data_IF_667228999512
#
_entry.id   IF_667228999512
#
_cell.length_a   1.000
_cell.length_b   1.000
_cell.length_c   1.000
_cell.angle_alpha   90.00
_cell.angle_beta   90.00
_cell.angle_gamma   90.00
#
_symmetry.space_group_name_H-M   'P 1'
#
loop_
_entity.id
_entity.type
_entity.pdbx_description
1 polymer ?
#
# COMPACT_ATOMS: atom_id res chain seq x y z
N UNK A 1 9.22 -12.56 -26.62
CA UNK A 1 10.29 -11.46 -26.21
C UNK A 1 10.90 -11.42 -25.09
N UNK A 2 10.05 -11.74 -24.41
CA UNK A 2 10.89 -11.54 -22.61
C UNK A 2 12.62 -11.32 -22.69
N UNK A 3 13.06 -10.44 -21.86
CA UNK A 3 14.25 -10.76 -21.59
C UNK A 3 15.18 -11.52 -20.31
N UNK A 4 14.41 -11.40 -19.78
CA UNK A 4 14.45 -11.87 -18.16
C UNK A 4 13.72 -12.87 -17.54
N UNK A 5 13.98 -14.09 -17.12
CA UNK A 5 12.65 -15.18 -16.37
C UNK A 5 12.93 -15.33 -15.01
N UNK A 6 12.05 -14.39 -15.17
CA UNK A 6 11.74 -13.98 -13.12
C UNK A 6 11.00 -15.12 -12.67
N UNK A 7 11.79 -14.96 -11.29
CA UNK A 7 10.92 -16.10 -10.47
C UNK A 7 10.88 -17.39 -10.94
N UNK A 8 11.55 -18.14 -11.52
CA UNK A 8 11.55 -19.44 -12.54
C UNK A 8 11.88 -20.00 -10.90
N UNK A 9 10.87 -21.21 -10.91
CA UNK A 9 11.03 -22.24 -9.21
C UNK A 9 11.58 -23.26 -10.04
N UNK A 10 12.15 -23.49 -10.97
CA UNK A 10 13.77 -24.39 -11.23
C UNK A 10 14.47 -23.86 -12.00
N UNK A 11 15.24 -22.38 -12.19
CA UNK A 11 16.53 -21.72 -12.87
C UNK A 11 17.13 -22.99 -13.10
N UNK A 12 17.53 -23.17 -12.64
CA UNK A 12 18.42 -24.07 -13.42
C UNK A 12 17.98 -25.12 -14.79
N UNK A 13 16.53 -25.84 -13.95
CA UNK A 13 16.46 -26.02 -15.62
C UNK A 13 15.60 -25.27 -16.16
N UNK A 14 15.32 -23.77 -16.07
CA UNK A 14 14.81 -23.16 -17.33
C UNK A 14 15.89 -22.33 -18.30
N UNK A 15 17.30 -22.47 -17.30
CA UNK A 15 18.51 -22.12 -17.79
C UNK A 15 19.05 -23.38 -18.93
N UNK A 16 19.05 -24.34 -18.48
CA UNK A 16 19.31 -25.85 -19.39
C UNK A 16 18.25 -25.87 -20.15
N UNK A 17 16.94 -25.55 -20.40
CA UNK A 17 15.97 -24.95 -21.60
C UNK A 17 16.65 -24.36 -22.16
N UNK A 18 16.41 -22.78 -22.06
CA UNK A 18 17.06 -21.97 -22.73
C UNK A 18 18.49 -22.59 -23.89
N UNK A 19 19.75 -23.38 -22.92
CA UNK A 19 20.79 -23.69 -23.94
C UNK A 19 20.16 -24.32 -24.72
N UNK A 20 19.27 -25.46 -24.95
CA UNK A 20 18.76 -26.18 -25.64
C UNK A 20 17.95 -25.51 -26.80
N UNK A 21 16.90 -24.61 -26.41
CA UNK A 21 16.10 -24.05 -27.52
C UNK A 21 16.78 -23.53 -28.34
N UNK A 22 18.61 -22.67 -27.87
CA UNK A 22 19.30 -22.25 -29.10
C UNK A 22 19.94 -23.38 -29.62
N UNK A 23 20.57 -24.29 -28.97
CA UNK A 23 21.25 -25.31 -29.68
C UNK A 23 20.27 -26.17 -30.86
N UNK A 24 18.91 -25.88 -30.70
CA UNK A 24 18.46 -26.56 -31.55
C UNK A 24 17.81 -25.90 -32.35
N UNK A 25 17.88 -24.39 -32.55
CA UNK A 25 17.68 -23.17 -33.43
C UNK A 25 16.17 -22.91 -33.08
N UNK A 26 15.40 -23.42 -32.44
CA UNK A 26 14.03 -22.81 -31.39
C UNK A 26 14.27 -21.58 -31.31
N UNK A 27 15.29 -21.07 -30.88
CA UNK A 27 15.76 -19.69 -30.34
C UNK A 27 17.26 -19.48 -31.25
N UNK A 28 16.94 -18.03 -31.89
CA UNK A 28 18.05 -17.86 -32.64
C UNK A 28 18.79 -17.55 -31.44
N UNK A 29 20.35 -17.53 -31.49
CA UNK A 29 21.39 -17.00 -31.01
C UNK A 29 21.14 -15.39 -31.05
N UNK A 30 21.23 -15.18 -32.11
CA UNK A 30 21.24 -13.17 -32.26
C UNK A 30 20.11 -12.88 -31.18
N UNK A 31 18.98 -13.66 -31.22
CA UNK A 31 17.71 -13.44 -30.08
C UNK A 31 18.34 -12.89 -29.11
N UNK A 32 19.07 -14.32 -28.26
CA UNK A 32 19.97 -14.06 -27.00
C UNK A 32 20.44 -12.95 -27.01
N UNK A 33 21.76 -12.58 -27.96
CA UNK A 33 22.60 -11.26 -27.96
C UNK A 33 21.75 -10.31 -27.24
N UNK A 34 20.81 -10.19 -28.01
CA UNK A 34 19.81 -9.14 -28.09
C UNK A 34 19.49 -8.84 -26.46
N UNK A 35 18.79 -9.78 -26.18
CA UNK A 35 18.57 -9.95 -24.38
C UNK A 35 20.04 -9.40 -23.71
N UNK A 36 20.68 -10.19 -23.83
CA UNK A 36 21.86 -9.87 -22.92
C UNK A 36 22.34 -9.01 -22.73
N UNK A 37 22.72 -8.28 -24.09
CA UNK A 37 23.01 -6.61 -24.82
C UNK A 37 22.26 -5.76 -24.01
N UNK A 38 21.10 -6.03 -23.80
CA UNK A 38 19.81 -4.88 -22.83
C UNK A 38 20.30 -4.88 -21.78
N UNK A 39 20.29 -6.32 -20.97
CA UNK A 39 20.84 -6.53 -19.93
C UNK A 39 22.64 -5.84 -19.25
N UNK A 40 23.45 -6.32 -20.04
CA UNK A 40 24.54 -5.80 -19.72
C UNK A 40 24.73 -4.32 -20.20
N UNK A 41 23.97 -4.20 -20.77
CA UNK A 41 24.11 -2.20 -20.63
C UNK A 41 22.96 -1.75 -19.68
N UNK A 42 22.21 -2.03 -18.90
CA UNK A 42 21.59 -1.82 -18.25
C UNK A 42 21.98 -1.61 -16.55
N UNK A 43 23.45 -3.01 -16.57
CA UNK A 43 24.03 -3.16 -16.01
C UNK A 43 25.52 -1.73 -15.55
N UNK A 44 25.40 -1.84 -16.66
CA UNK A 44 26.70 -1.07 -17.17
C UNK A 44 26.30 0.28 -16.74
N UNK A 45 24.62 1.07 -17.40
CA UNK A 45 24.37 2.35 -17.04
C UNK A 45 23.91 2.62 -15.04
N UNK A 46 24.24 1.78 -14.63
CA UNK A 46 24.33 1.54 -13.21
C UNK A 46 25.96 1.27 -12.45
N UNK A 47 26.85 0.97 -13.38
CA UNK A 47 28.44 0.98 -13.04
C UNK A 47 28.70 -0.13 -12.14
N UNK A 48 27.42 -1.14 -12.19
CA UNK A 48 27.83 -2.79 -11.44
C UNK A 48 29.05 -3.23 -12.02
N UNK A 49 29.61 -3.31 -13.32
CA UNK A 49 30.73 -3.67 -13.55
C UNK A 49 31.98 -3.17 -13.25
N UNK A 50 32.12 -2.07 -12.28
CA UNK A 50 33.18 -1.43 -11.35
C UNK A 50 32.38 -1.71 -10.03
N UNK A 51 31.49 -1.14 -9.79
CA UNK A 51 31.47 -1.45 -8.13
C UNK A 51 29.76 -2.04 -7.98
N UNK A 52 30.22 -3.24 -7.38
CA UNK A 52 28.81 -4.26 -7.23
C UNK A 52 28.53 -4.47 -5.73
N UNK A 53 28.93 -4.12 -4.67
CA UNK A 53 28.89 -4.22 -3.61
C UNK A 53 28.34 -3.01 -2.84
N UNK A 54 27.82 -2.95 -1.59
CA UNK A 54 27.13 -2.26 -0.70
C UNK A 54 27.69 -2.06 0.44
N UNK A 55 28.45 -0.78 1.06
CA UNK A 55 29.08 -0.72 2.49
C UNK A 55 27.75 -1.26 3.61
N UNK A 56 27.57 -2.33 4.19
CA UNK A 56 26.77 -2.50 5.06
C UNK A 56 26.69 -1.67 6.03
N UNK A 57 28.02 -1.13 6.46
CA UNK A 57 28.10 -0.80 7.64
C UNK A 57 27.81 1.55 7.89
N UNK A 58 27.31 1.40 6.23
CA UNK A 58 26.69 2.97 5.97
C UNK A 58 24.89 2.32 5.81
N UNK A 59 24.76 1.02 5.84
CA UNK A 59 23.16 0.95 5.72
C UNK A 59 21.64 1.57 6.86
N UNK A 60 22.60 1.65 8.32
CA UNK A 60 21.80 2.41 9.09
C UNK A 60 21.32 3.98 9.01
N UNK A 61 23.03 4.48 8.46
CA UNK A 61 22.72 6.05 7.86
C UNK A 61 21.85 6.04 6.68
N UNK A 62 21.65 5.09 6.01
CA UNK A 62 20.77 5.07 4.34
C UNK A 62 19.49 4.82 4.71
N UNK A 63 19.07 3.29 5.55
CA UNK A 63 17.99 3.23 5.31
C UNK A 63 17.05 3.65 7.50
N UNK A 64 16.22 3.36 7.40
CA UNK A 64 14.85 4.01 8.13
C UNK A 64 15.91 5.63 8.68
N UNK A 65 16.34 6.52 7.94
CA UNK A 65 16.77 7.64 8.33
C UNK A 65 16.12 8.60 8.59
N UNK A 66 15.90 9.55 9.52
CA UNK A 66 14.59 10.27 9.81
C UNK A 66 14.28 11.45 8.32
N UNK A 67 15.48 11.92 8.20
CA UNK A 67 14.95 12.86 6.92
C UNK A 67 13.76 12.20 6.15
N UNK A 68 14.48 11.21 5.80
CA UNK A 68 13.48 10.48 4.58
C UNK A 68 11.98 10.12 5.42
N UNK A 69 12.17 9.42 6.52
CA UNK A 69 10.46 9.61 7.23
C UNK A 69 10.09 10.93 7.19
N UNK A 70 10.29 11.96 7.34
CA UNK A 70 9.95 13.60 7.34
C UNK A 70 9.58 13.84 6.32
N UNK A 71 9.94 13.28 5.28
CA UNK A 71 10.10 13.69 3.61
C UNK A 71 8.65 12.84 2.89
N UNK A 72 8.74 11.93 3.71
CA UNK A 72 7.66 10.78 3.14
C UNK A 72 6.64 11.26 4.17
N UNK A 73 6.43 11.91 5.19
CA UNK A 73 5.07 12.08 6.15
C UNK A 73 4.57 13.21 5.06
N UNK A 74 5.45 14.63 4.37
CA UNK A 74 5.00 15.53 3.92
C UNK A 74 4.50 14.99 2.47
N UNK A 75 5.44 14.30 1.95
CA UNK A 75 4.47 13.82 0.90
C UNK A 75 3.02 13.21 1.37
N UNK A 76 2.82 12.42 2.04
CA UNK A 76 1.78 11.99 2.84
C UNK A 76 0.81 13.22 2.79
N UNK A 77 1.13 13.89 3.87
CA UNK A 77 -0.15 15.24 4.23
C UNK A 77 -0.06 15.94 3.09
N UNK A 78 0.42 15.93 1.60
CA UNK A 78 0.41 16.54 0.55
C UNK A 78 -0.96 15.76 -0.69
N UNK A 79 -0.80 14.17 0.23
CA UNK A 79 -1.59 13.75 -0.74
C UNK A 79 -2.85 13.36 -0.57
N UNK A 80 -3.56 13.83 0.59
CA UNK A 80 -4.63 14.02 0.92
C UNK A 80 -5.79 14.99 0.11
N UNK A 81 -6.42 14.15 -0.48
CA UNK A 81 -7.44 15.04 -1.49
C UNK A 81 -8.82 15.18 -0.89
N UNK A 82 -9.29 16.32 -0.55
CA UNK A 82 -10.47 17.20 0.29
C UNK A 82 -11.37 16.94 -1.13
N UNK A 83 -12.26 16.18 -1.51
CA UNK A 83 -13.65 15.76 -2.43
C UNK A 83 -14.63 16.82 -2.27
N UNK A 84 -14.87 16.99 -0.40
CA UNK A 84 -16.33 17.81 -0.44
C UNK A 84 -16.45 18.45 1.18
N UNK A 85 -16.56 19.45 1.02
CA UNK A 85 -16.51 20.02 2.49
C UNK A 85 -17.78 21.30 2.47
N UNK A 86 -19.40 21.02 2.28
CA UNK A 86 -20.30 22.37 1.74
C UNK A 86 -20.55 22.90 3.26
N UNK A 87 -19.80 21.92 3.99
CA UNK A 87 -20.58 22.52 5.58
C UNK A 87 -19.76 23.01 6.32
N UNK A 88 -18.05 22.86 6.05
CA UNK A 88 -17.03 23.54 6.51
C UNK A 88 -17.02 23.00 8.00
N UNK A 89 -16.80 21.74 7.72
CA UNK A 89 -16.77 20.87 9.40
C UNK A 89 -15.20 20.49 9.62
N UNK A 90 -14.25 21.18 8.05
CA UNK A 90 -12.99 21.04 8.83
C UNK A 90 -11.97 22.25 8.84
N UNK A 91 -11.00 22.45 9.20
CA UNK A 91 -10.07 21.87 10.35
C UNK A 91 -11.36 21.57 11.74
N UNK A 92 -11.23 20.29 12.30
CA UNK A 92 -11.78 19.87 13.66
C UNK A 92 -10.97 20.93 14.68
N UNK A 93 -11.66 21.62 15.44
CA UNK A 93 -11.42 22.88 16.28
C UNK A 93 -10.54 21.91 17.61
N UNK A 94 -9.24 21.98 17.55
CA UNK A 94 -8.74 20.92 18.40
C UNK A 94 -8.59 21.79 19.39
N UNK A 95 -9.13 23.16 19.81
CA UNK A 95 -8.77 24.20 20.66
C UNK A 95 -9.64 23.25 22.27
N UNK A 96 -10.51 22.50 21.73
CA UNK A 96 -11.86 22.13 23.19
C UNK A 96 -11.47 20.28 23.06
N UNK A 97 -11.93 20.13 24.18
CA UNK A 97 -11.80 18.42 24.60
C UNK A 97 -12.49 17.52 23.39
N UNK A 98 -11.84 17.14 22.88
CA UNK A 98 -12.30 16.10 21.60
C UNK A 98 -12.92 14.59 21.86
N UNK A 99 -14.25 14.70 21.78
CA UNK A 99 -14.92 12.70 22.08
C UNK A 99 -15.32 12.84 20.35
N UNK A 100 -14.30 11.64 19.76
CA UNK A 100 -14.31 11.18 18.82
C UNK A 100 -15.24 9.90 18.67
N UNK A 101 -15.91 9.50 17.39
CA UNK A 101 -16.44 8.67 17.39
C UNK A 101 -15.65 7.70 16.08
N UNK A 102 -15.29 6.84 15.82
CA UNK A 102 -14.35 6.40 14.60
C UNK A 102 -14.74 5.18 14.29
N UNK A 103 -15.96 5.25 13.23
CA UNK A 103 -16.24 3.99 12.65
C UNK A 103 -15.69 3.56 11.73
N UNK A 104 -15.19 2.14 11.28
CA UNK A 104 -14.32 1.67 10.21
C UNK A 104 -15.16 0.78 9.81
N UNK A 105 -15.17 0.69 8.29
CA UNK A 105 -16.19 -0.32 7.22
C UNK A 105 -15.08 -1.16 6.60
N UNK A 106 -14.77 -2.44 6.70
CA UNK A 106 -13.72 -3.04 5.73
C UNK A 106 -14.48 -4.21 4.99
N UNK A 107 -14.46 -3.59 3.89
CA UNK A 107 -15.23 -4.25 2.08
C UNK A 107 -14.42 -5.73 2.98
N UNK A 108 -13.62 -6.11 3.09
CA UNK A 108 -12.63 -7.61 2.80
C UNK A 108 -12.74 -7.70 4.24
N UNK A 109 -12.43 -9.34 4.48
CA UNK A 109 -12.15 -9.88 6.21
C UNK A 109 -10.53 -9.51 6.31
N UNK A 110 -10.77 -8.70 7.60
CA UNK A 110 -9.63 -8.26 8.25
C UNK A 110 -9.66 -8.34 9.48
N UNK A 111 -8.90 -8.81 10.09
CA UNK A 111 -8.94 -9.20 11.89
C UNK A 111 -8.80 -7.91 13.31
N UNK A 112 -8.47 -7.03 12.08
CA UNK A 112 -8.21 -5.26 12.59
C UNK A 112 -8.14 -4.02 12.10
N UNK A 113 -9.55 -3.75 11.26
CA UNK A 113 -9.61 -2.86 10.05
C UNK A 113 -9.41 -1.83 10.79
N UNK A 114 -8.41 -0.48 10.23
CA UNK A 114 -8.09 0.59 10.79
C UNK A 114 -7.05 1.20 11.76
N UNK A 115 -6.49 -0.16 12.12
CA UNK A 115 -5.74 -0.25 13.18
C UNK A 115 -4.94 1.03 13.47
N UNK A 116 -3.94 1.69 11.74
CA UNK A 116 -3.44 2.33 12.09
C UNK A 116 -3.95 4.05 12.09
N UNK A 117 -5.04 4.39 11.54
CA UNK A 117 -5.70 4.86 11.96
C UNK A 117 -6.27 5.13 13.19
N UNK A 118 -6.91 4.21 14.06
CA UNK A 118 -7.17 4.32 15.58
C UNK A 118 -5.62 4.70 16.05
N UNK A 119 -4.38 4.01 16.30
CA UNK A 119 -3.17 4.54 16.83
C UNK A 119 -2.82 5.78 16.52
N UNK A 120 -3.32 6.28 15.47
CA UNK A 120 -3.19 7.61 15.14
C UNK A 120 -4.14 8.74 15.70
N UNK A 121 -5.09 8.41 15.91
CA UNK A 121 -6.40 8.96 16.25
C UNK A 121 -6.43 9.34 18.06
N UNK A 122 -6.20 8.19 18.51
CA UNK A 122 -6.30 8.13 20.11
C UNK A 122 -5.48 8.91 21.05
N UNK A 123 -4.25 9.27 20.42
CA UNK A 123 -3.36 10.34 21.27
C UNK A 123 -3.66 11.80 20.95
N UNK A 124 -4.84 11.68 20.03
CA UNK A 124 -4.86 13.64 19.51
C UNK A 124 -5.97 13.59 20.01
N UNK A 125 -7.11 13.01 20.37
CA UNK A 125 -8.42 13.09 20.96
C UNK A 125 -8.32 12.78 22.45
N UNK A 126 -9.37 13.08 23.55
CA UNK A 126 -9.50 13.16 24.54
C UNK A 126 -10.25 12.06 25.35
N UNK A 127 -11.01 11.50 24.17
CA UNK A 127 -11.88 9.83 23.96
C UNK A 127 -11.92 9.83 22.86
N UNK A 128 -11.80 8.52 21.80
CA UNK A 128 -12.29 7.78 21.57
C UNK A 128 -12.82 6.31 21.59
N UNK A 129 -14.36 6.88 20.88
CA UNK A 129 -15.47 5.27 20.62
C UNK A 129 -15.07 4.63 19.58
N UNK A 130 -14.83 3.59 19.26
CA UNK A 130 -14.43 2.59 18.29
C UNK A 130 -15.16 1.58 17.97
N UNK A 131 -16.08 1.59 16.84
CA UNK A 131 -16.79 0.70 15.74
C UNK A 131 -16.01 -0.12 14.76
N UNK A 132 -16.31 -1.05 14.71
CA UNK A 132 -15.71 -1.97 13.36
C UNK A 132 -16.67 -2.95 12.96
N UNK A 133 -16.79 -2.92 11.59
CA UNK A 133 -17.08 -4.15 10.46
C UNK A 133 -16.48 -4.66 9.15
N UNK A 134 -16.69 -5.57 9.19
CA UNK A 134 -15.96 -6.21 7.88
C UNK A 134 -17.13 -7.56 7.70
N UNK A 135 -16.70 -8.48 6.63
CA UNK A 135 -17.27 -9.50 6.44
C UNK A 135 -17.23 -10.95 6.80
N UNK A 136 -16.49 -11.11 7.84
CA UNK A 136 -15.92 -12.23 8.61
C UNK A 136 -16.08 -11.96 10.26
N UNK A 137 -15.39 -11.37 10.34
CA UNK A 137 -15.02 -11.53 11.84
C UNK A 137 -15.96 -10.29 13.23
N UNK A 138 -16.63 -9.28 12.16
CA UNK A 138 -16.70 -8.33 12.51
C UNK A 138 -18.65 -7.94 12.08
N UNK A 139 -19.08 -9.16 11.84
CA UNK A 139 -20.30 -8.70 10.62
C UNK A 139 -21.07 -7.25 11.05
N UNK A 140 -22.08 -6.90 10.07
CA UNK A 140 -22.86 -5.25 9.94
C UNK A 140 -23.48 -5.64 10.92
N UNK A 141 -24.39 -6.70 11.33
CA UNK A 141 -25.48 -6.82 11.48
C UNK A 141 -25.56 -7.13 13.06
N UNK A 142 -24.31 -7.10 13.33
CA UNK A 142 -23.62 -7.47 14.86
C UNK A 142 -22.88 -6.11 15.81
N UNK A 143 -22.73 -5.44 15.25
CA UNK A 143 -22.56 -4.03 15.65
C UNK A 143 -23.44 -2.91 15.76
N UNK A 144 -23.79 -2.58 17.02
CA UNK A 144 -24.67 -1.41 17.55
C UNK A 144 -23.57 0.02 17.42
N UNK A 145 -23.93 0.85 17.07
CA UNK A 145 -23.37 2.37 17.16
C UNK A 145 -23.72 2.84 18.48
N UNK A 146 -22.75 3.70 19.22
CA UNK A 146 -22.70 4.23 20.40
C UNK A 146 -23.35 5.65 20.21
N UNK A 147 -24.13 5.83 21.58
CA UNK A 147 -25.23 6.86 21.65
C UNK A 147 -24.59 8.45 20.94
N UNK A 148 -25.37 8.87 20.45
CA UNK A 148 -24.85 10.21 19.77
C UNK A 148 -24.63 11.16 20.96
N UNK A 149 -24.51 11.01 21.79
CA UNK A 149 -24.62 12.43 22.80
C UNK A 149 -22.83 11.69 23.80
N UNK A 150 -22.70 10.60 23.53
CA UNK A 150 -20.98 10.30 23.71
C UNK A 150 -19.77 11.03 22.81
N UNK A 151 -20.15 11.62 21.89
CA UNK A 151 -19.13 12.08 21.08
C UNK A 151 -19.68 13.69 19.97
N UNK A 152 -18.67 14.04 19.72
CA UNK A 152 -18.71 15.32 19.23
C UNK A 152 -18.55 15.04 17.93
N UNK A 153 -18.10 14.45 17.24
CA UNK A 153 -18.03 14.43 16.02
C UNK A 153 -17.07 12.77 15.61
N UNK A 154 -17.73 12.32 14.49
CA UNK A 154 -17.75 11.13 14.02
C UNK A 154 -16.32 11.22 12.56
N UNK A 155 -15.78 10.01 12.83
CA UNK A 155 -15.45 9.67 11.35
C UNK A 155 -15.80 8.15 10.66
N UNK A 156 -16.13 7.91 9.24
CA UNK A 156 -16.32 7.00 8.91
C UNK A 156 -15.37 7.00 7.86
N UNK A 157 -14.34 5.48 8.26
CA UNK A 157 -13.51 4.91 7.33
C UNK A 157 -13.34 4.18 6.91
N UNK A 158 -13.41 4.15 5.50
CA UNK A 158 -14.00 2.67 4.85
C UNK A 158 -12.69 2.63 3.89
N UNK A 159 -12.33 1.54 3.91
CA UNK A 159 -11.53 0.73 3.17
C UNK A 159 -11.79 -1.05 1.96
N UNK A 160 -11.37 -0.01 1.46
CA UNK A 160 -11.88 -1.46 0.41
C UNK A 160 -10.71 -1.63 -0.85
N UNK A 161 -10.39 -2.60 -0.87
CA UNK A 161 -9.09 -3.16 -1.88
C UNK A 161 -9.59 -3.43 -3.11
N UNK A 162 -9.41 -3.15 -4.18
CA UNK A 162 -9.35 -3.61 -5.78
C UNK A 162 -8.86 -5.08 -5.96
N UNK A 163 -9.81 -5.65 -6.20
CA UNK A 163 -9.05 -7.16 -6.76
C UNK A 163 -9.48 -7.70 -7.89
N UNK A 164 -9.30 -8.05 -8.58
CA UNK A 164 -9.65 -9.28 -9.78
C UNK A 164 -10.98 -10.01 -9.10
N UNK A 165 -12.44 -9.82 -9.89
CA UNK A 165 -13.37 -10.14 -10.23
C UNK A 165 -13.91 -10.07 -8.68
N UNK A 166 -13.81 -8.93 -8.09
CA UNK A 166 -14.58 -8.06 -6.80
C UNK A 166 -15.91 -7.33 -7.51
N UNK A 167 -15.85 -6.62 -8.62
CA UNK A 167 -17.26 -6.29 -9.00
C UNK A 167 -16.74 -4.37 -9.09
N UNK A 168 -17.76 -3.68 -8.53
CA UNK A 168 -17.55 -2.35 -8.92
C UNK A 168 -17.38 -1.70 -7.40
N UNK A 169 -16.06 -0.70 -7.16
CA UNK A 169 -15.73 -0.50 -6.38
C UNK A 169 -16.70 1.12 -5.84
N UNK A 170 -17.34 2.03 -6.89
CA UNK A 170 -18.21 3.06 -6.56
C UNK A 170 -18.94 2.77 -5.51
N UNK A 171 -19.20 4.56 -4.56
CA UNK A 171 -20.08 4.55 -4.11
C UNK A 171 -21.59 4.60 -4.81
N UNK A 172 -22.71 3.61 -3.96
CA UNK A 172 -23.91 3.55 -4.58
C UNK A 172 -24.82 4.93 -5.10
N UNK A 173 -24.89 4.81 -6.41
CA UNK A 173 -25.67 6.33 -6.94
C UNK A 173 -26.57 6.75 -6.02
N UNK A 174 -27.22 6.42 -5.48
CA UNK A 174 -27.91 7.20 -3.78
C UNK A 174 -27.34 7.76 -3.19
N UNK A 175 -25.88 7.97 -2.98
CA UNK A 175 -24.66 8.46 -2.74
C UNK A 175 -23.87 9.54 -3.20
N UNK A 176 -24.05 9.32 -4.55
CA UNK A 176 -23.22 10.61 -5.40
C UNK A 176 -23.74 11.49 -5.57
#
# INVERSE_FOLDING_TARGET
GADVLLMSPHPEAAAAALVRAVRSGRLGEERLDRSVERILRAKARLRLHEEAQVKLEALDDQVGNPAFAAQAREMADRGVALLRDDAHLLPIDATRPQRGFLFVVSADPDTYPGADLEREMEPRVDSLIVARTDKLYFKPEEIELPDPELYDWSVVAVFVRVADRKGNVALPDELA
#
